data_IF_553020647184
#
_entry.id   IF_553020647184
#
_cell.length_a   1.000
_cell.length_b   1.000
_cell.length_c   1.000
_cell.angle_alpha   90.00
_cell.angle_beta   90.00
_cell.angle_gamma   90.00
#
_symmetry.space_group_name_H-M   'P 1'
#
loop_
_entity.id
_entity.type
_entity.pdbx_description
1 polymer ?
#
# COMPACT_ATOMS: atom_id res chain seq x y z
N UNK A 1 -15.26 23.70 36.11
CA UNK A 1 -15.90 22.53 35.20
C UNK A 1 -14.69 22.02 34.02
N UNK A 2 -14.12 23.29 33.64
CA UNK A 2 -13.34 23.18 32.72
C UNK A 2 -11.60 22.34 33.21
N UNK A 3 -11.58 22.62 34.11
CA UNK A 3 -10.29 21.72 34.98
C UNK A 3 -10.59 20.22 35.97
N UNK A 4 -11.80 20.07 36.21
CA UNK A 4 -12.08 18.72 36.17
C UNK A 4 -12.28 17.98 35.01
N UNK A 5 -13.03 18.59 33.69
CA UNK A 5 -12.64 17.85 32.24
C UNK A 5 -11.37 17.89 31.83
N UNK A 6 -10.38 18.81 31.82
CA UNK A 6 -9.33 18.64 31.28
C UNK A 6 -8.33 17.74 32.45
N UNK A 7 -8.71 17.31 33.94
CA UNK A 7 -7.61 16.30 34.30
C UNK A 7 -8.05 15.03 34.38
N UNK A 8 -9.66 14.55 34.14
CA UNK A 8 -9.91 13.74 33.43
C UNK A 8 -9.66 13.10 31.83
N UNK A 9 -9.17 13.99 31.56
CA UNK A 9 -8.55 13.86 29.86
C UNK A 9 -7.27 13.30 30.08
N UNK A 10 -6.36 14.08 31.14
CA UNK A 10 -5.09 13.88 31.02
C UNK A 10 -5.13 12.09 31.73
N UNK A 11 -6.09 12.00 32.79
CA UNK A 11 -6.04 10.99 33.46
C UNK A 11 -6.14 10.03 32.45
N UNK A 12 -7.58 9.91 31.30
CA UNK A 12 -7.50 9.42 30.44
C UNK A 12 -6.73 9.23 29.21
N UNK A 13 -6.09 9.44 29.07
CA UNK A 13 -4.64 9.63 28.07
C UNK A 13 -3.22 8.90 28.74
N UNK A 14 -3.64 9.28 29.84
CA UNK A 14 -2.25 7.90 30.95
C UNK A 14 -2.68 6.86 30.90
N UNK A 15 -3.75 6.17 31.03
CA UNK A 15 -4.25 4.91 30.78
C UNK A 15 -4.23 4.68 29.64
N UNK A 16 -4.50 5.07 28.70
CA UNK A 16 -4.68 4.64 27.02
C UNK A 16 -3.11 4.63 26.58
N UNK A 17 -2.66 5.55 26.73
CA UNK A 17 -0.93 5.40 26.86
C UNK A 17 0.02 3.89 27.03
N UNK A 18 -0.79 3.70 28.60
CA UNK A 18 0.03 2.59 29.17
C UNK A 18 -0.97 1.30 28.05
N UNK A 19 -2.20 1.24 28.04
CA UNK A 19 -2.95 0.72 27.09
C UNK A 19 -2.02 0.02 25.55
N UNK A 20 -1.88 1.24 24.89
CA UNK A 20 -1.14 1.41 23.11
C UNK A 20 0.36 0.62 23.41
N UNK A 21 0.85 1.22 24.81
CA UNK A 21 1.90 0.58 24.46
C UNK A 21 2.28 -1.11 25.27
N UNK A 22 1.36 -1.33 25.80
CA UNK A 22 1.36 -2.64 26.23
C UNK A 22 1.35 -3.71 24.94
N UNK A 23 2.82 -4.65 25.44
CA UNK A 23 2.78 -6.07 24.75
C UNK A 23 1.78 -6.69 24.12
N UNK A 24 1.09 -6.69 25.28
CA UNK A 24 -0.48 -7.74 24.73
C UNK A 24 -1.70 -6.54 23.48
N UNK A 25 -1.41 -5.63 23.81
CA UNK A 25 -2.14 -4.97 22.88
C UNK A 25 -1.19 -4.93 21.54
N UNK A 26 -0.15 -4.77 21.37
CA UNK A 26 0.49 -5.00 19.85
C UNK A 26 0.48 -6.31 19.49
N UNK A 27 0.52 -7.29 20.33
CA UNK A 27 0.27 -8.88 19.94
C UNK A 27 -1.07 -8.99 19.30
N UNK A 28 -2.20 -8.78 20.28
CA UNK A 28 -3.44 -8.76 19.71
C UNK A 28 -3.21 -8.11 18.25
N UNK A 29 -2.80 -6.83 17.79
CA UNK A 29 -3.21 -6.06 16.55
C UNK A 29 -2.53 -6.84 15.75
N UNK A 30 -1.11 -7.18 16.05
CA UNK A 30 -0.68 -8.23 14.72
C UNK A 30 -1.12 -9.59 14.80
N UNK A 31 -1.82 -10.33 15.45
CA UNK A 31 -2.70 -11.43 15.41
C UNK A 31 -3.80 -10.83 14.36
N UNK A 32 -4.75 -9.91 14.55
CA UNK A 32 -5.69 -9.35 13.64
C UNK A 32 -4.96 -8.86 12.69
N UNK A 33 -3.66 -8.33 11.94
CA UNK A 33 -3.39 -8.40 10.70
C UNK A 33 -2.80 -9.93 9.74
N UNK A 34 -2.61 -10.16 10.29
CA UNK A 34 -1.79 -11.72 9.84
C UNK A 34 -3.40 -12.19 9.75
N UNK A 35 -4.46 -12.17 10.45
CA UNK A 35 -5.76 -12.91 9.99
C UNK A 35 -6.43 -12.42 9.01
N UNK A 36 -5.75 -11.16 8.87
CA UNK A 36 -6.81 -10.08 7.43
C UNK A 36 -6.31 -10.53 6.58
N UNK A 37 -4.78 -10.69 6.72
CA UNK A 37 -3.75 -11.10 5.43
C UNK A 37 -4.34 -12.87 5.03
N UNK A 38 -4.40 -13.46 5.57
CA UNK A 38 -4.63 -14.88 5.33
C UNK A 38 -6.06 -14.78 4.42
N UNK A 39 -6.92 -14.34 4.75
CA UNK A 39 -7.91 -13.57 4.40
C UNK A 39 -8.06 -12.76 2.63
N UNK A 40 -7.34 -12.40 3.00
CA UNK A 40 -6.93 -11.77 1.55
C UNK A 40 -6.61 -12.06 0.69
N UNK A 41 -5.45 -13.01 1.37
CA UNK A 41 -4.83 -14.30 -0.18
C UNK A 41 -5.83 -15.13 -0.20
N UNK A 42 -6.73 -15.71 0.65
CA UNK A 42 -7.82 -16.63 0.36
C UNK A 42 -8.82 -16.39 -0.50
N UNK A 43 -9.07 -15.06 -0.38
CA UNK A 43 -9.91 -14.27 -1.81
C UNK A 43 -9.45 -14.38 -3.20
N UNK A 44 -8.39 -14.64 -3.09
CA UNK A 44 -7.76 -14.21 -4.52
C UNK A 44 -8.03 -15.77 -5.34
N UNK A 45 -7.99 -16.92 -4.69
CA UNK A 45 -8.75 -17.79 -4.94
C UNK A 45 -10.24 -17.96 -5.47
N UNK A 46 -10.49 -17.66 -6.98
CA UNK A 46 -11.93 -17.45 -7.37
C UNK A 46 -12.81 -18.68 -7.02
N UNK A 47 -12.53 -19.89 -6.91
CA UNK A 47 -14.07 -20.88 -6.03
C UNK A 47 -14.40 -20.03 -4.92
N UNK A 48 -13.28 -19.60 -4.05
CA UNK A 48 -13.90 -18.89 -2.65
C UNK A 48 -14.53 -17.75 -2.80
N UNK A 49 -14.14 -16.82 -3.55
CA UNK A 49 -14.49 -15.56 -3.76
C UNK A 49 -16.43 -15.61 -4.10
N UNK A 50 -16.82 -16.55 -4.79
CA UNK A 50 -18.17 -16.79 -5.37
C UNK A 50 -19.09 -17.58 -4.43
N UNK A 51 -18.80 -18.06 -3.29
CA UNK A 51 -19.43 -18.75 -2.09
C UNK A 51 -19.56 -18.26 -1.07
N UNK A 52 -18.40 -16.86 -0.52
CA UNK A 52 -18.22 -16.61 0.53
C UNK A 52 -18.08 -15.33 0.59
N UNK A 53 -18.49 -14.44 -0.47
CA UNK A 53 -18.56 -13.12 -0.85
C UNK A 53 -19.17 -12.04 0.67
N UNK A 54 -20.52 -12.47 1.11
CA UNK A 54 -20.74 -12.16 2.39
C UNK A 54 -20.09 -11.95 3.35
N UNK A 55 -19.66 -13.37 3.96
CA UNK A 55 -18.66 -13.44 5.14
C UNK A 55 -17.61 -12.63 4.80
N UNK A 56 -17.00 -12.86 3.54
CA UNK A 56 -15.71 -12.02 3.87
C UNK A 56 -15.82 -10.63 3.83
N UNK A 57 -16.83 -9.73 3.52
CA UNK A 57 -17.41 -8.42 3.20
C UNK A 57 -17.41 -7.83 4.69
N UNK A 58 -18.47 -9.41 5.56
CA UNK A 58 -18.37 -9.07 6.83
C UNK A 58 -16.91 -8.84 7.87
N UNK A 59 -16.20 -9.86 7.48
CA UNK A 59 -15.09 -9.84 8.34
C UNK A 59 -14.28 -8.50 8.05
N UNK A 60 -14.00 -8.14 6.79
CA UNK A 60 -13.37 -7.10 6.17
C UNK A 60 -13.73 -5.86 7.09
N UNK A 61 -15.16 -5.74 7.34
CA UNK A 61 -16.17 -4.59 8.25
C UNK A 61 -15.21 -4.67 9.47
N UNK A 62 -15.37 -5.70 10.04
CA UNK A 62 -14.74 -6.27 11.39
C UNK A 62 -13.13 -5.83 11.38
N UNK A 63 -12.71 -6.04 10.89
CA UNK A 63 -10.91 -5.59 10.94
C UNK A 63 -10.76 -4.15 10.51
N UNK A 64 -11.87 -3.48 9.42
CA UNK A 64 -11.86 -2.15 9.36
C UNK A 64 -12.02 -1.71 10.63
N UNK A 65 -13.21 -2.08 11.49
CA UNK A 65 -13.38 -1.76 12.37
C UNK A 65 -12.59 -1.48 13.90
N UNK A 66 -11.61 -2.94 13.70
CA UNK A 66 -10.29 -2.67 14.32
C UNK A 66 -9.55 -1.70 14.46
N UNK A 67 -9.01 -1.67 12.99
CA UNK A 67 -8.16 -0.72 13.06
C UNK A 67 -8.39 0.75 13.33
N UNK A 68 -9.52 1.03 13.05
CA UNK A 68 -10.75 2.14 13.31
C UNK A 68 -9.74 2.81 14.63
N UNK A 69 -10.25 1.63 15.79
CA UNK A 69 -10.56 1.95 17.01
C UNK A 69 -9.16 2.07 17.51
N UNK A 70 -8.23 1.40 16.92
CA UNK A 70 -6.40 1.17 17.02
C UNK A 70 -6.04 3.01 17.02
N UNK A 71 -6.72 3.10 15.83
CA UNK A 71 -5.89 4.25 15.32
C UNK A 71 -6.49 5.66 15.98
N UNK A 72 -8.19 5.77 16.44
CA UNK A 72 -8.33 6.61 17.46
C UNK A 72 -8.12 6.68 18.59
N UNK A 73 -7.33 5.08 19.45
CA UNK A 73 -6.73 4.93 21.01
C UNK A 73 -5.40 5.92 20.42
N UNK A 74 -4.71 5.78 19.42
CA UNK A 74 -3.00 6.24 19.27
C UNK A 74 -3.56 7.64 19.38
N UNK A 75 -4.07 7.92 18.33
CA UNK A 75 -4.48 9.49 18.47
C UNK A 75 -4.79 10.07 19.77
N UNK A 76 -5.37 9.67 20.11
CA UNK A 76 -5.99 10.18 21.74
C UNK A 76 -4.89 10.21 22.73
N UNK A 77 -4.01 8.98 22.54
CA UNK A 77 -3.14 8.62 23.37
C UNK A 77 -1.54 9.81 23.26
N UNK A 78 -1.29 9.74 21.76
CA UNK A 78 -0.53 10.45 21.33
C UNK A 78 -0.47 12.35 21.25
N UNK A 79 -1.54 12.13 20.51
CA UNK A 79 -2.00 13.60 20.44
C UNK A 79 -1.59 14.07 19.12
N UNK A 80 -0.67 15.23 19.02
CA UNK A 80 0.29 15.90 17.51
C UNK A 80 0.91 15.31 17.48
N UNK A 81 1.50 14.36 18.28
CA UNK A 81 3.27 13.45 18.16
C UNK A 81 2.45 12.54 16.96
N UNK A 82 1.36 12.20 16.96
CA UNK A 82 0.83 11.01 16.17
C UNK A 82 1.43 11.66 14.82
N UNK A 83 1.22 12.72 14.31
CA UNK A 83 1.57 13.24 12.88
C UNK A 83 3.07 13.54 12.81
N UNK A 84 3.36 13.69 13.86
CA UNK A 84 5.16 13.68 13.83
C UNK A 84 6.10 12.18 12.88
N UNK A 85 5.39 11.08 13.40
CA UNK A 85 6.12 10.04 12.71
C UNK A 85 5.12 9.83 11.74
N UNK A 86 6.03 9.41 10.18
CA UNK A 86 5.86 9.13 9.55
C UNK A 86 4.71 8.09 9.04
N UNK A 87 5.24 7.04 9.58
CA UNK A 87 4.18 5.67 9.64
C UNK A 87 2.93 5.76 10.05
N UNK A 88 2.67 6.43 11.40
CA UNK A 88 1.44 6.70 11.68
C UNK A 88 0.68 7.57 11.04
N UNK A 89 0.54 8.43 10.46
CA UNK A 89 0.44 9.23 9.13
C UNK A 89 0.24 8.34 8.39
N UNK A 90 1.24 7.66 7.42
CA UNK A 90 0.34 5.87 6.56
C UNK A 90 -0.92 5.54 7.02
N UNK A 91 -0.90 5.03 8.56
CA UNK A 91 -1.81 4.57 9.23
C UNK A 91 -3.05 5.09 8.96
N UNK A 92 -3.10 6.17 9.34
CA UNK A 92 -4.02 7.48 8.69
C UNK A 92 -4.63 7.37 7.81
N UNK A 93 -3.95 7.59 6.85
CA UNK A 93 -4.29 7.69 5.80
C UNK A 93 -5.02 6.05 5.20
N UNK A 94 -4.17 5.11 5.25
CA UNK A 94 -4.85 3.52 4.84
C UNK A 94 -6.49 3.82 5.98
N UNK A 95 -6.59 3.94 6.81
CA UNK A 95 -8.09 4.32 7.64
C UNK A 95 -8.50 4.85 7.25
N UNK A 96 -8.63 6.21 6.67
CA UNK A 96 -9.17 7.10 6.18
C UNK A 96 -9.78 6.59 5.00
N UNK A 97 -8.39 5.94 3.89
CA UNK A 97 -8.71 5.26 2.23
C UNK A 97 -10.22 3.88 2.90
N UNK A 98 -9.92 3.31 3.86
CA UNK A 98 -10.71 1.81 3.99
C UNK A 98 -12.25 2.75 4.21
N UNK A 99 -12.18 3.75 5.20
CA UNK A 99 -13.77 4.24 5.60
C UNK A 99 -14.05 4.58 4.63
N UNK A 100 -13.86 5.60 3.56
CA UNK A 100 -14.08 6.02 2.21
C UNK A 100 -14.95 5.11 1.49
N UNK A 101 -13.94 4.00 1.38
CA UNK A 101 -14.64 2.89 0.39
C UNK A 101 -15.90 2.03 0.83
N UNK A 102 -15.98 2.17 2.36
CA UNK A 102 -17.27 1.62 2.84
C UNK A 102 -18.55 2.72 2.60
N UNK A 103 -18.31 4.19 2.79
CA UNK A 103 -19.19 4.80 2.81
C UNK A 103 -19.54 4.95 1.50
N UNK A 104 -18.28 5.13 0.42
CA UNK A 104 -19.00 4.99 -0.85
C UNK A 104 -19.50 3.78 -1.12
N UNK A 105 -19.56 2.35 -0.99
CA UNK A 105 -20.46 1.45 -1.13
C UNK A 105 -21.84 1.57 -0.53
N UNK A 106 -21.98 2.07 0.42
CA UNK A 106 -23.51 2.52 1.26
C UNK A 106 -24.16 3.21 0.70
N UNK A 107 -23.44 4.58 -0.35
CA UNK A 107 -24.39 5.53 -0.64
C UNK A 107 -24.45 5.28 -2.19
N UNK A 108 -23.87 4.09 -2.70
CA UNK A 108 -24.21 3.70 -4.14
C UNK A 108 -25.34 2.22 -4.08
N UNK A 109 -25.61 1.60 -2.55
CA UNK A 109 -26.75 0.66 -2.24
C UNK A 109 -28.08 1.53 -2.09
N UNK A 110 -27.68 3.09 -1.55
CA UNK A 110 -28.99 3.62 -0.77
C UNK A 110 -29.40 4.04 -2.70
N UNK A 111 -28.49 4.72 -3.44
CA UNK A 111 -29.09 5.39 -5.00
C UNK A 111 -29.26 4.75 -6.10
N UNK A 112 -30.81 4.63 -5.76
CA UNK A 112 -31.71 3.62 -6.97
C UNK A 112 -31.92 4.71 -7.49
N UNK A 113 -31.32 5.39 -8.24
CA UNK A 113 -31.75 6.20 -9.33
C UNK A 113 -30.88 7.54 -9.51
N UNK A 114 -29.51 7.61 -9.24
CA UNK A 114 -29.06 8.63 -9.90
C UNK A 114 -27.57 8.39 -9.40
N UNK A 115 -26.21 8.06 -10.35
CA UNK A 115 -25.64 8.40 -11.38
C UNK A 115 -24.92 8.22 -12.18
N UNK A 116 -25.55 7.59 -13.64
CA UNK A 116 -24.36 7.08 -14.51
C UNK A 116 -23.08 7.56 -14.81
N UNK A 117 -22.51 8.45 -14.14
CA UNK A 117 -20.84 8.80 -14.69
C UNK A 117 -20.09 8.13 -14.10
N UNK A 118 -19.20 8.05 -15.37
CA UNK A 118 -18.43 6.60 -15.57
C UNK A 118 -17.17 6.84 -15.15
N UNK A 119 -17.14 8.16 -14.55
CA UNK A 119 -16.16 8.73 -13.85
C UNK A 119 -16.18 8.31 -12.48
N UNK A 120 -17.38 7.81 -11.79
CA UNK A 120 -17.43 7.54 -10.64
C UNK A 120 -16.63 5.99 -10.89
N UNK A 121 -17.47 5.28 -11.57
CA UNK A 121 -16.87 3.67 -11.52
C UNK A 121 -15.38 3.67 -11.90
N UNK A 122 -14.70 4.54 -12.86
CA UNK A 122 -13.15 4.43 -13.12
C UNK A 122 -12.73 4.96 -11.52
N UNK A 123 -13.00 5.91 -10.68
CA UNK A 123 -12.60 6.19 -9.35
C UNK A 123 -12.76 4.85 -8.59
N UNK A 124 -14.06 4.06 -8.46
CA UNK A 124 -14.22 2.42 -7.97
C UNK A 124 -13.03 1.60 -8.01
N UNK A 125 -12.17 1.85 -9.50
CA UNK A 125 -11.45 1.02 -9.56
C UNK A 125 -10.35 1.13 -8.84
N UNK A 126 -9.62 2.60 -8.51
CA UNK A 126 -8.60 2.94 -8.03
C UNK A 126 -8.91 3.11 -6.67
N UNK A 127 -10.28 2.56 -5.69
CA UNK A 127 -10.14 2.47 -4.47
C UNK A 127 -10.56 0.80 -4.15
N UNK A 128 -10.76 -0.22 -5.35
CA UNK A 128 -10.51 -1.48 -5.34
C UNK A 128 -8.86 -2.01 -5.08
N UNK A 129 -7.93 -1.23 -5.81
CA UNK A 129 -6.48 -1.35 -6.11
C UNK A 129 -6.38 -0.51 -4.42
N UNK A 130 -6.69 0.15 -3.51
CA UNK A 130 -6.55 0.43 -2.27
C UNK A 130 -6.45 -0.20 -1.41
N UNK A 131 -7.71 -1.72 -1.73
CA UNK A 131 -7.56 -2.87 -0.50
C UNK A 131 -6.34 -2.85 -0.99
N UNK A 132 -5.62 -3.25 -1.50
CA UNK A 132 -3.76 -4.05 -1.84
C UNK A 132 -3.18 -3.31 -1.26
N UNK A 133 -3.33 -1.64 -0.76
CA UNK A 133 -2.36 -0.80 0.52
C UNK A 133 -2.49 -1.68 1.52
N UNK A 134 -3.82 -2.48 2.10
CA UNK A 134 -3.81 -3.13 3.37
C UNK A 134 -2.87 -3.64 3.51
N UNK A 135 -1.84 -4.76 2.70
CA UNK A 135 -1.20 -5.49 2.73
C UNK A 135 0.11 -4.70 3.56
N UNK A 136 0.47 -3.10 2.66
CA UNK A 136 1.18 -2.31 3.62
C UNK A 136 1.09 -2.45 4.60
N UNK A 137 -0.43 -2.85 5.45
CA UNK A 137 0.12 -2.86 7.24
C UNK A 137 0.40 -3.89 7.72
N UNK A 138 0.45 -4.85 6.88
CA UNK A 138 1.49 -6.48 7.14
C UNK A 138 2.92 -6.15 7.07
N UNK A 139 3.49 -5.96 5.90
CA UNK A 139 4.84 -4.76 6.52
C UNK A 139 5.44 -4.05 6.82
N UNK A 140 4.15 -2.82 7.37
CA UNK A 140 4.82 -1.75 8.41
C UNK A 140 4.73 -2.95 9.67
N UNK A 141 3.86 -3.77 9.90
CA UNK A 141 3.79 -4.62 11.43
C UNK A 141 4.62 -5.59 11.33
N UNK A 142 5.01 -6.66 10.26
CA UNK A 142 6.57 -7.07 10.38
C UNK A 142 8.23 -5.87 10.82
N UNK A 143 8.00 -5.26 10.28
CA UNK A 143 9.23 -3.90 10.70
C UNK A 143 9.14 -3.43 11.95
N UNK A 144 7.74 -3.56 12.70
CA UNK A 144 8.31 -3.73 14.33
C UNK A 144 9.39 -4.39 15.07
N UNK A 145 9.60 -5.95 14.45
CA UNK A 145 10.53 -6.71 14.03
C UNK A 145 11.93 -6.23 14.26
N UNK A 146 12.47 -5.28 14.59
CA UNK A 146 13.92 -4.52 14.82
C UNK A 146 15.14 -4.77 13.87
N UNK A 147 15.01 -6.13 13.39
CA UNK A 147 16.03 -6.48 12.51
C UNK A 147 15.69 -6.18 10.85
N UNK A 148 14.24 -5.80 10.70
CA UNK A 148 14.37 -5.25 9.42
C UNK A 148 13.90 -3.59 9.39
N UNK A 149 14.06 -3.35 10.33
CA UNK A 149 14.30 -1.66 10.33
C UNK A 149 15.73 -1.26 10.36
N UNK A 150 17.06 -2.35 10.56
CA UNK A 150 18.15 -2.11 10.36
C UNK A 150 18.06 -2.35 8.99
N UNK A 151 17.72 -3.53 8.25
CA UNK A 151 17.55 -4.00 6.68
C UNK A 151 16.86 -2.73 5.55
N UNK A 152 15.72 -2.05 6.36
CA UNK A 152 14.99 -1.18 5.86
C UNK A 152 15.75 0.70 5.88
N UNK A 153 16.60 0.45 6.57
CA UNK A 153 17.01 2.13 7.05
C UNK A 153 18.46 1.87 6.63
N UNK A 154 19.36 0.65 5.90
CA UNK A 154 20.35 0.33 5.30
C UNK A 154 20.10 0.54 3.89
N UNK A 155 19.10 0.01 3.28
CA UNK A 155 18.70 -0.27 2.15
C UNK A 155 18.00 1.50 1.67
N UNK A 156 17.60 2.32 2.85
CA UNK A 156 17.18 3.41 2.37
C UNK A 156 18.63 4.52 2.28
N UNK A 157 19.45 4.22 3.23
CA UNK A 157 20.84 5.09 3.08
C UNK A 157 21.66 4.33 1.46
N UNK A 158 21.48 3.42 0.79
CA UNK A 158 21.98 2.92 -0.45
C UNK A 158 20.77 3.38 -1.56
N UNK A 159 19.66 3.85 -1.29
CA UNK A 159 18.94 4.61 -2.14
C UNK A 159 19.18 5.46 -2.82
N UNK A 160 20.08 6.28 -2.42
CA UNK A 160 20.80 7.34 -3.06
C UNK A 160 21.54 7.15 -3.97
N UNK A 161 22.70 6.29 -4.13
CA UNK A 161 23.37 5.44 -4.27
C UNK A 161 23.39 5.07 -5.87
N UNK A 162 22.02 3.86 -5.59
CA UNK A 162 21.13 3.01 -6.55
C UNK A 162 20.55 4.33 -7.17
N UNK A 163 20.23 5.12 -6.84
CA UNK A 163 19.20 6.34 -7.82
C UNK A 163 20.73 6.89 -8.95
N UNK A 164 21.73 7.09 -8.67
CA UNK A 164 22.36 7.76 -9.33
C UNK A 164 23.31 6.81 -10.50
N UNK A 165 23.01 5.68 -9.92
CA UNK A 165 23.02 4.08 -10.84
C UNK A 165 22.32 4.00 -12.22
N UNK A 166 21.08 3.85 -11.58
CA UNK A 166 20.09 3.54 -12.14
C UNK A 166 19.56 4.97 -13.23
N UNK A 167 19.76 6.33 -12.73
CA UNK A 167 20.41 7.25 -13.84
C UNK A 167 20.91 7.38 -14.99
N UNK A 168 22.18 6.54 -14.69
CA UNK A 168 23.21 6.61 -15.53
C UNK A 168 22.96 5.47 -16.54
N UNK A 169 22.29 3.99 -15.98
CA UNK A 169 21.90 2.89 -16.59
C UNK A 169 21.00 3.36 -18.00
N UNK A 170 20.06 4.11 -16.90
CA UNK A 170 18.60 5.37 -18.02
C UNK A 170 19.27 5.79 -18.70
N UNK A 171 20.45 6.24 -18.95
CA UNK A 171 20.76 7.36 -19.73
C UNK A 171 21.54 6.57 -21.19
N UNK A 172 22.41 5.68 -20.22
CA UNK A 172 23.10 4.72 -21.40
C UNK A 172 21.98 3.93 -22.55
N UNK A 173 21.05 3.22 -22.13
CA UNK A 173 19.47 2.84 -22.43
C UNK A 173 19.00 3.76 -23.55
N UNK A 174 19.12 4.89 -23.36
CA UNK A 174 19.01 5.91 -23.72
C UNK A 174 19.70 6.07 -25.31
N UNK A 175 20.58 6.56 -24.75
CA UNK A 175 21.31 6.71 -25.98
C UNK A 175 21.91 5.34 -27.18
N UNK A 176 22.28 4.15 -26.45
CA UNK A 176 21.76 3.00 -27.77
C UNK A 176 20.81 2.45 -28.06
N UNK A 177 19.49 3.17 -27.46
CA UNK A 177 18.46 3.12 -28.13
C UNK A 177 18.49 3.97 -29.28
N UNK A 178 18.77 4.73 -29.59
CA UNK A 178 18.64 5.90 -30.33
C UNK A 178 19.70 5.67 -31.68
N UNK A 179 20.67 5.22 -31.19
CA UNK A 179 21.57 4.45 -32.20
C UNK A 179 20.99 2.72 -32.68
N UNK A 180 21.00 2.04 -32.12
CA UNK A 180 20.20 1.14 -32.58
C UNK A 180 18.85 1.09 -33.71
N UNK A 181 17.98 1.99 -33.03
CA UNK A 181 16.86 2.52 -33.66
C UNK A 181 17.47 2.78 -35.42
N UNK A 182 18.43 3.99 -35.48
CA UNK A 182 18.88 4.28 -36.41
C UNK A 182 19.56 3.22 -37.43
N UNK A 183 19.86 2.53 -36.87
CA UNK A 183 20.29 1.27 -37.68
C UNK A 183 19.23 -0.37 -38.42
N UNK A 184 19.05 -0.63 -37.31
CA UNK A 184 18.16 -1.70 -37.37
C UNK A 184 16.26 -1.70 -37.34
N UNK A 185 15.81 -0.49 -37.70
CA UNK A 185 14.71 0.02 -38.16
C UNK A 185 13.94 -0.79 -39.16
N UNK A 186 15.03 -0.91 -39.93
CA UNK A 186 14.17 -1.65 -41.21
C UNK A 186 14.33 -3.49 -41.18
N UNK A 187 15.74 -3.49 -40.41
CA UNK A 187 15.68 -4.83 -40.42
C UNK A 187 15.41 -5.66 -39.66
N UNK A 188 15.00 -5.18 -38.38
CA UNK A 188 13.96 -5.47 -37.32
C UNK A 188 13.09 -4.78 -36.74
N UNK A 189 12.02 -4.67 -37.10
CA UNK A 189 10.82 -3.59 -36.72
C UNK A 189 10.38 -3.77 -35.50
N UNK A 190 10.44 -5.28 -35.29
CA UNK A 190 9.32 -5.41 -33.61
C UNK A 190 10.13 -5.15 -32.91
N UNK A 191 11.49 -5.02 -32.65
CA UNK A 191 11.74 -4.47 -32.02
C UNK A 191 12.21 -3.23 -31.59
N UNK A 192 13.19 -2.36 -32.57
CA UNK A 192 13.62 -1.17 -33.21
C UNK A 192 12.75 -0.19 -33.71
N UNK A 193 11.59 -0.47 -33.79
CA UNK A 193 10.25 0.80 -34.65
C UNK A 193 9.79 1.84 -33.74
N UNK A 194 9.89 1.81 -32.51
CA UNK A 194 9.78 3.03 -31.03
C UNK A 194 10.61 3.04 -30.58
N UNK A 195 11.18 4.33 -29.63
CA UNK A 195 11.86 4.36 -28.55
C UNK A 195 11.82 3.37 -27.58
N UNK A 196 10.81 3.50 -26.85
CA UNK A 196 9.89 2.27 -26.16
C UNK A 196 10.15 1.16 -25.86
N UNK A 197 9.99 0.61 -27.38
CA UNK A 197 10.35 -0.92 -27.41
C UNK A 197 11.91 -1.20 -27.72
N UNK A 198 12.77 0.03 -28.12
CA UNK A 198 13.91 -0.35 -28.17
C UNK A 198 14.75 -0.39 -26.68
N UNK A 199 14.26 0.44 -26.15
CA UNK A 199 15.04 0.88 -24.69
C UNK A 199 14.38 -0.38 -23.94
N UNK A 200 13.20 -0.89 -24.35
CA UNK A 200 12.61 -2.57 -23.43
C UNK A 200 13.50 -3.33 -23.88
N UNK A 201 13.92 -3.46 -24.85
CA UNK A 201 14.75 -4.79 -25.53
C UNK A 201 16.16 -4.48 -25.19
N UNK A 202 16.64 -3.38 -24.96
CA UNK A 202 17.62 -3.45 -24.75
C UNK A 202 17.92 -3.71 -23.20
N UNK A 203 16.45 -3.12 -22.12
CA UNK A 203 16.92 -3.46 -20.81
C UNK A 203 16.95 -5.40 -20.62
N UNK A 204 16.00 -5.58 -21.47
CA UNK A 204 15.81 -7.13 -21.85
C UNK A 204 16.93 -7.57 -21.90
N UNK A 205 18.14 -7.45 -22.96
CA UNK A 205 19.06 -7.84 -23.25
C UNK A 205 19.93 -7.59 -22.02
N UNK A 206 20.13 -6.34 -21.54
CA UNK A 206 21.49 -5.62 -19.79
C UNK A 206 20.79 -6.88 -18.82
N UNK A 207 19.35 -7.45 -18.93
CA UNK A 207 19.14 -8.16 -17.79
C UNK A 207 19.14 -9.92 -17.84
N UNK A 208 20.09 -9.89 -19.16
CA UNK A 208 19.97 -11.29 -20.07
C UNK A 208 18.64 -12.03 -20.15
N UNK A 209 17.70 -11.70 -20.21
CA UNK A 209 16.39 -12.20 -20.32
C UNK A 209 16.61 -12.46 -21.69
N UNK A 210 15.43 -13.41 -22.30
CA UNK A 210 15.53 -14.09 -23.68
C UNK A 210 16.45 -13.98 -24.85
N UNK A 211 18.17 -12.99 -24.23
CA UNK A 211 19.27 -13.09 -25.11
C UNK A 211 19.52 -14.04 -26.10
N UNK A 212 19.28 -15.64 -26.06
CA UNK A 212 19.27 -16.32 -26.77
C UNK A 212 18.18 -16.48 -28.14
N UNK A 213 17.00 -15.85 -28.17
CA UNK A 213 15.99 -15.54 -29.30
C UNK A 213 16.84 -14.22 -30.00
N UNK A 214 18.35 -13.60 -29.55
CA UNK A 214 17.98 -12.68 -30.62
C UNK A 214 19.09 -13.03 -31.36
N UNK A 215 19.77 -14.14 -31.52
CA UNK A 215 21.01 -14.71 -32.07
C UNK A 215 20.07 -15.32 -33.25
#
# INVERSE_FOLDING_TARGET
LWEKLSQLIWGLRRMLRKLVDSLAFETFIIFIVCLNTILLVAQTFAEVEVRGEWYFTALDYIFLSIYMVEAVLKIIALGLAYFLDPWNNLDFLIMVMGMLDFVLIQVNSSSTRAIHNQSVFRIFRVFKTLRALRAIRVLRRLRFLTNLQEVTGTLARSLPSITAILILMFTCLFLFSVVLRALFRYSDPKRFQNIFTTIFALFTMLTLDDWSLIY
#
